data_IF_428913498484
#
_entry.id   IF_428913498484
#
_cell.length_a   1.000
_cell.length_b   1.000
_cell.length_c   1.000
_cell.angle_alpha   90.00
_cell.angle_beta   90.00
_cell.angle_gamma   90.00
#
_symmetry.space_group_name_H-M   'P 1'
#
loop_
_entity.id
_entity.type
_entity.pdbx_description
1 polymer ?
#
# COMPACT_ATOMS: atom_id res chain seq x y z
N UNK A 1 -3.02 17.86 -20.21
CA UNK A 1 -2.28 17.07 -19.08
C UNK A 1 -2.66 15.12 -19.82
N UNK A 2 -1.11 15.05 -19.82
CA UNK A 2 -0.99 13.67 -19.99
C UNK A 2 -1.56 12.76 -19.17
N UNK A 3 -2.22 11.38 -19.06
CA UNK A 3 -2.46 10.51 -17.91
C UNK A 3 -1.05 9.92 -17.58
N UNK A 4 -0.14 10.57 -16.77
CA UNK A 4 0.85 9.50 -15.92
C UNK A 4 0.95 8.37 -15.74
N UNK A 5 1.72 7.54 -16.58
CA UNK A 5 1.48 5.82 -16.57
C UNK A 5 2.30 5.36 -15.90
N UNK A 6 1.85 3.94 -14.83
CA UNK A 6 2.15 3.32 -14.19
C UNK A 6 3.42 2.44 -14.93
N UNK A 7 4.35 2.65 -14.45
CA UNK A 7 5.47 1.19 -15.21
C UNK A 7 4.98 -0.22 -14.55
N UNK A 8 4.90 -0.07 -13.06
CA UNK A 8 4.37 -1.63 -12.68
C UNK A 8 3.46 -1.51 -10.93
N UNK A 9 2.83 -2.29 -10.97
CA UNK A 9 2.39 -1.86 -9.39
C UNK A 9 3.17 -3.14 -8.62
N UNK A 10 3.61 -2.76 -7.60
CA UNK A 10 3.82 -4.05 -6.59
C UNK A 10 3.21 -4.28 -5.47
N UNK A 11 3.40 -5.46 -5.03
CA UNK A 11 2.37 -6.07 -3.97
C UNK A 11 3.27 -6.74 -3.04
N UNK A 12 3.40 -6.73 -1.65
CA UNK A 12 3.69 -7.47 -0.52
C UNK A 12 3.37 -8.94 -0.97
N UNK A 13 4.38 -10.38 -1.12
CA UNK A 13 3.69 -11.54 -0.79
C UNK A 13 2.42 -12.26 0.36
N UNK A 14 2.96 -11.14 1.51
CA UNK A 14 1.62 -11.23 2.51
C UNK A 14 0.46 -10.92 2.39
N UNK A 15 0.76 -9.76 1.49
CA UNK A 15 -0.62 -8.78 1.30
C UNK A 15 -1.18 -10.00 -0.05
N UNK A 16 -1.22 -10.16 -0.78
CA UNK A 16 -1.51 -11.34 -1.94
C UNK A 16 -1.72 -12.36 -1.45
N UNK A 17 -1.11 -13.10 -0.58
CA UNK A 17 -1.77 -14.19 0.25
C UNK A 17 -3.00 -14.43 1.21
N UNK A 18 -3.24 -13.36 1.68
CA UNK A 18 -4.30 -12.60 2.41
C UNK A 18 -5.69 -12.44 1.42
N UNK A 19 -4.95 -11.83 0.37
CA UNK A 19 -5.98 -11.27 -0.83
C UNK A 19 -6.75 -12.41 -1.24
N UNK A 20 -5.82 -13.43 -1.80
CA UNK A 20 -6.19 -14.65 -2.17
C UNK A 20 -6.88 -15.70 -1.31
N UNK A 21 -6.79 -15.37 0.07
CA UNK A 21 -7.29 -16.25 0.85
C UNK A 21 -8.55 -16.09 1.24
N UNK A 22 -8.50 -14.34 1.22
CA UNK A 22 -10.60 -13.94 1.88
C UNK A 22 -10.70 -13.94 0.30
N UNK A 23 -10.45 -14.23 -0.84
CA UNK A 23 -11.02 -14.86 -2.20
C UNK A 23 -11.55 -15.92 -1.51
N UNK A 24 -10.95 -16.98 -2.04
CA UNK A 24 -11.37 -18.27 -1.35
C UNK A 24 -11.54 -18.81 -0.39
N UNK A 25 -11.87 -18.00 0.70
CA UNK A 25 -12.91 -17.96 2.22
C UNK A 25 -14.45 -17.43 2.12
N UNK A 26 -14.17 -16.83 1.33
CA UNK A 26 -15.83 -15.99 0.67
C UNK A 26 -17.13 -17.11 0.45
N UNK A 27 -18.15 -17.18 0.27
CA UNK A 27 -19.11 -18.40 0.23
C UNK A 27 -19.31 -17.88 -1.69
N UNK A 28 -19.16 -16.24 -2.01
CA UNK A 28 -19.15 -16.07 -3.09
C UNK A 28 -17.84 -15.00 -3.75
N UNK A 29 -18.36 -14.27 -4.41
CA UNK A 29 -17.73 -13.49 -5.11
C UNK A 29 -17.50 -12.01 -4.49
N UNK A 30 -16.29 -11.00 -3.90
CA UNK A 30 -16.25 -10.25 -3.57
C UNK A 30 -15.72 -9.23 -3.78
N UNK A 31 -15.73 -7.64 -3.92
CA UNK A 31 -14.83 -6.31 -3.51
C UNK A 31 -13.91 -6.46 -2.24
N UNK A 32 -12.86 -5.13 -2.67
CA UNK A 32 -12.52 -4.02 -1.84
C UNK A 32 -11.75 -3.45 -1.94
N UNK A 33 -11.09 -2.25 -1.17
CA UNK A 33 -10.66 -1.09 -1.94
C UNK A 33 -9.24 -1.73 -1.13
N UNK A 34 -8.32 -1.08 -2.17
CA UNK A 34 -6.72 -1.11 -1.85
C UNK A 34 -6.00 0.06 -1.39
N UNK A 35 -5.10 -0.18 -0.76
CA UNK A 35 -4.30 1.15 -0.20
C UNK A 35 -2.99 1.01 -0.04
N UNK A 36 -2.25 1.80 -0.50
CA UNK A 36 -1.26 2.16 -0.55
C UNK A 36 -0.15 3.73 -1.12
N UNK A 37 0.85 3.51 -1.57
CA UNK A 37 1.46 4.38 -1.96
C UNK A 37 2.15 4.83 -3.22
N UNK A 38 2.07 5.68 -4.26
CA UNK A 38 2.92 6.02 -5.28
C UNK A 38 4.32 6.75 -5.34
N UNK A 39 5.62 6.36 -5.62
CA UNK A 39 6.64 6.52 -5.50
C UNK A 39 7.66 6.75 -6.95
N UNK A 40 7.55 8.09 -7.60
CA UNK A 40 8.70 8.19 -8.71
C UNK A 40 10.44 7.46 -8.28
N UNK A 41 10.32 6.94 -8.60
CA UNK A 41 12.32 5.82 -9.05
C UNK A 41 12.54 6.85 -10.27
N UNK A 42 13.92 7.34 -9.85
CA UNK A 42 14.58 8.12 -10.68
C UNK A 42 15.82 7.24 -11.24
N UNK A 43 15.71 6.54 -11.95
CA UNK A 43 16.32 5.41 -12.54
C UNK A 43 17.71 6.17 -13.18
N UNK A 44 18.67 6.25 -12.52
CA UNK A 44 20.15 6.62 -13.55
C UNK A 44 20.78 5.67 -13.76
N UNK A 45 20.20 5.24 -14.91
CA UNK A 45 20.55 4.29 -16.20
C UNK A 45 22.01 5.03 -16.76
N UNK A 46 23.07 4.60 -16.82
CA UNK A 46 23.85 5.20 -17.57
C UNK A 46 23.59 4.11 -19.06
N UNK A 47 23.27 4.97 -19.96
CA UNK A 47 23.19 4.35 -21.39
C UNK A 47 24.30 4.47 -21.70
N UNK A 48 25.36 3.06 -22.22
CA UNK A 48 26.07 2.64 -22.97
C UNK A 48 26.19 3.63 -24.60
N UNK A 49 25.26 4.18 -25.08
CA UNK A 49 25.31 4.68 -26.40
C UNK A 49 26.12 6.15 -26.40
N UNK A 50 26.93 5.98 -26.82
CA UNK A 50 28.14 6.79 -27.22
C UNK A 50 27.48 8.28 -28.63
N UNK A 51 27.03 9.43 -27.87
CA UNK A 51 26.24 10.10 -28.75
C UNK A 51 27.08 10.54 -30.26
N UNK A 52 26.60 9.77 -31.18
CA UNK A 52 27.42 10.53 -32.66
C UNK A 52 26.19 11.78 -32.80
N UNK A 53 26.81 12.98 -32.53
CA UNK A 53 26.61 13.92 -33.13
C UNK A 53 25.65 15.32 -31.57
N UNK A 54 25.79 16.48 -31.95
CA UNK A 54 25.00 17.73 -31.53
C UNK A 54 23.76 18.12 -32.41
N UNK A 55 23.11 19.01 -32.26
CA UNK A 55 22.68 19.47 -30.70
C UNK A 55 20.82 19.56 -30.83
N UNK A 56 19.86 20.33 -30.21
CA UNK A 56 20.44 21.22 -28.77
C UNK A 56 19.11 20.74 -27.92
N UNK A 57 19.74 21.76 -26.68
CA UNK A 57 18.65 21.65 -25.66
C UNK A 57 18.29 21.16 -24.62
N UNK A 58 18.52 20.41 -23.19
CA UNK A 58 17.75 19.99 -22.28
C UNK A 58 17.05 18.74 -22.05
N UNK A 59 17.35 17.94 -22.44
CA UNK A 59 16.51 16.89 -21.16
C UNK A 59 17.18 15.74 -20.94
N UNK A 60 18.24 15.80 -19.82
CA UNK A 60 19.14 14.54 -19.20
C UNK A 60 17.82 13.19 -19.47
N UNK A 61 18.29 11.97 -20.05
CA UNK A 61 17.04 10.78 -20.19
C UNK A 61 17.17 9.93 -19.33
N UNK A 62 16.90 10.66 -18.32
CA UNK A 62 16.52 10.35 -16.43
C UNK A 62 14.81 9.51 -16.94
N UNK A 63 15.02 7.99 -17.04
CA UNK A 63 13.21 7.67 -17.17
C UNK A 63 12.91 7.77 -16.12
N UNK A 64 12.17 8.75 -15.58
CA UNK A 64 11.08 8.39 -14.40
C UNK A 64 10.40 7.44 -14.25
N UNK A 65 10.59 6.39 -13.53
CA UNK A 65 9.67 5.61 -13.20
C UNK A 65 8.74 5.55 -12.49
N UNK A 66 7.19 5.35 -12.66
CA UNK A 66 6.42 5.81 -11.77
C UNK A 66 5.87 4.34 -11.38
N UNK A 67 5.51 3.84 -9.59
CA UNK A 67 5.94 2.95 -9.43
C UNK A 67 4.34 3.03 -8.31
N UNK A 68 3.32 1.77 -8.02
CA UNK A 68 2.19 1.74 -7.67
C UNK A 68 2.35 0.62 -6.36
N UNK A 69 2.62 0.94 -4.68
CA UNK A 69 2.97 -0.37 -3.72
C UNK A 69 1.30 -0.47 -3.16
N UNK A 70 1.07 -1.51 -3.43
CA UNK A 70 -0.36 -1.86 -2.81
C UNK A 70 -0.05 -2.21 -1.05
N UNK A 71 -0.18 -1.49 -0.13
CA UNK A 71 0.53 -2.16 1.53
C UNK A 71 -0.54 -2.94 1.69
N UNK A 72 -1.72 -2.61 2.19
CA UNK A 72 -2.96 -2.92 2.61
C UNK A 72 -4.43 -3.19 1.47
N UNK A 73 -5.47 -3.80 2.44
CA UNK A 73 -6.65 -3.76 1.78
C UNK A 73 -7.00 -3.93 2.26
N UNK A 74 -9.00 -3.74 2.32
CA UNK A 74 -10.45 -3.84 3.04
C UNK A 74 -10.90 -4.47 2.21
N UNK A 75 -11.89 -5.30 2.53
CA UNK A 75 -13.43 -6.17 1.87
C UNK A 75 -14.74 -6.12 2.88
N UNK A 76 -15.03 -6.06 2.72
CA UNK A 76 -16.08 -6.60 3.61
C UNK A 76 -17.15 -8.13 3.21
N UNK A 77 -16.39 -8.76 2.33
CA UNK A 77 -16.73 -10.33 2.28
C UNK A 77 -18.41 -9.93 1.19
N UNK A 78 -18.88 -8.92 0.54
CA UNK A 78 -19.60 -8.79 -0.27
C UNK A 78 -19.31 -7.80 -1.70
N UNK A 79 -20.08 -8.35 -2.65
CA UNK A 79 -20.12 -7.37 -3.76
C UNK A 79 -20.62 -6.07 -3.44
N UNK A 80 -20.61 -4.94 -4.42
CA UNK A 80 -21.32 -3.84 -4.01
C UNK A 80 -21.43 -3.13 -2.92
N UNK A 81 -20.08 -3.40 -2.05
CA UNK A 81 -19.87 -2.65 -1.08
C UNK A 81 -19.85 -1.50 -0.76
N UNK A 82 -19.33 -0.64 -1.63
CA UNK A 82 -18.96 0.77 -1.70
C UNK A 82 -19.44 1.15 -3.09
N UNK A 83 -19.94 0.86 -3.82
CA UNK A 83 -20.94 1.39 -4.88
C UNK A 83 -22.15 1.11 -5.32
N UNK A 84 -22.94 1.13 -6.35
CA UNK A 84 -24.15 0.80 -6.94
C UNK A 84 -23.96 0.13 -7.88
N UNK A 85 -24.86 -0.96 -8.58
CA UNK A 85 -25.37 -1.68 -9.30
C UNK A 85 -24.55 -1.12 -10.88
N UNK A 86 -24.33 0.08 -11.06
CA UNK A 86 -24.01 0.90 -12.06
C UNK A 86 -22.72 1.36 -12.46
N UNK A 87 -22.26 1.08 -11.07
CA UNK A 87 -20.92 1.13 -11.20
C UNK A 87 -20.23 2.69 -10.48
N UNK A 88 -21.28 3.48 -9.85
CA UNK A 88 -20.85 4.64 -9.05
C UNK A 88 -20.99 4.19 -8.01
N UNK A 89 -19.85 5.17 -7.62
CA UNK A 89 -19.12 5.02 -6.36
C UNK A 89 -19.99 6.23 -5.45
N UNK A 90 -19.68 5.09 -3.90
CA UNK A 90 -20.09 6.18 -2.76
C UNK A 90 -19.04 6.27 -1.79
N UNK A 91 -18.83 7.81 -1.55
CA UNK A 91 -18.25 8.41 -0.73
C UNK A 91 -18.11 8.29 0.42
N UNK A 92 -19.42 8.30 0.87
CA UNK A 92 -19.70 7.68 2.51
C UNK A 92 -19.06 6.39 2.91
N UNK A 93 -19.20 5.84 2.05
CA UNK A 93 -19.07 4.03 2.16
C UNK A 93 -17.11 4.22 2.20
N UNK A 94 -17.25 4.76 1.25
CA UNK A 94 -15.25 4.48 1.42
C UNK A 94 -14.89 5.64 2.59
N UNK A 95 -15.12 6.43 3.37
CA UNK A 95 -14.90 6.96 4.55
C UNK A 95 -14.83 6.06 5.47
N UNK A 96 -16.10 5.34 5.58
CA UNK A 96 -16.75 4.39 6.54
C UNK A 96 -15.64 3.45 6.42
N UNK A 97 -15.08 2.78 5.57
CA UNK A 97 -14.00 1.79 5.33
C UNK A 97 -12.49 2.31 5.72
N UNK A 98 -12.40 3.40 5.22
CA UNK A 98 -11.12 4.21 5.75
C UNK A 98 -10.84 4.76 7.04
N UNK A 99 -11.86 4.54 7.70
CA UNK A 99 -12.06 4.71 8.88
C UNK A 99 -10.53 4.04 10.18
N UNK A 100 -9.46 4.87 10.11
CA UNK A 100 -8.31 4.12 10.91
C UNK A 100 -6.61 3.56 9.79
N UNK A 101 -7.17 4.11 8.72
CA UNK A 101 -5.87 3.42 7.57
C UNK A 101 -4.97 4.78 7.43
N UNK A 102 -3.96 4.80 7.91
CA UNK A 102 -2.89 5.84 7.62
C UNK A 102 -2.46 5.55 5.94
N UNK A 103 -2.66 4.68 5.48
CA UNK A 103 -2.53 4.26 3.94
C UNK A 103 -3.71 5.20 3.02
N UNK A 104 -3.17 5.59 2.03
CA UNK A 104 -3.70 5.71 0.61
C UNK A 104 -4.66 5.39 0.31
N UNK A 105 -5.84 5.61 -0.93
CA UNK A 105 -6.69 4.69 -1.55
C UNK A 105 -6.05 4.64 -2.75
N UNK A 106 -5.23 3.88 -2.92
CA UNK A 106 -4.78 3.14 -4.06
C UNK A 106 -5.43 3.08 -5.47
N UNK A 107 -6.38 2.30 -5.31
CA UNK A 107 -7.48 1.22 -5.76
C UNK A 107 -8.27 0.61 -5.40
N UNK A 108 -8.60 -0.72 -6.27
CA UNK A 108 -9.80 -1.11 -5.33
C UNK A 108 -9.83 -3.09 -6.54
N UNK A 109 -10.17 -3.77 -5.93
CA UNK A 109 -10.33 -5.25 -6.62
C UNK A 109 -11.16 -6.08 -6.41
N UNK A 110 -11.52 -6.62 -7.20
CA UNK A 110 -12.59 -7.82 -7.18
C UNK A 110 -12.07 -8.75 -7.29
N UNK A 111 -13.31 -9.91 -7.39
CA UNK A 111 -12.45 -11.54 -7.09
C UNK A 111 -13.72 -12.28 -7.12
N UNK A 112 -13.48 -12.85 -7.99
CA UNK A 112 -15.21 -13.47 -9.18
C UNK A 112 -14.59 -14.79 -9.15
N UNK A 113 -15.71 -16.27 -8.84
CA UNK A 113 -15.55 -16.97 -9.71
C UNK A 113 -15.54 -17.76 -10.87
N UNK A 114 -14.97 -18.57 -11.45
CA UNK A 114 -15.42 -19.33 -12.46
C UNK A 114 -15.15 -18.36 -14.11
N UNK A 115 -14.74 -17.06 -14.04
CA UNK A 115 -14.59 -15.94 -14.96
C UNK A 115 -13.63 -16.11 -16.06
N UNK A 116 -13.47 -15.25 -16.90
CA UNK A 116 -12.81 -15.14 -17.76
C UNK A 116 -12.01 -14.13 -16.85
N UNK A 117 -10.78 -14.12 -16.92
CA UNK A 117 -9.83 -12.96 -16.41
C UNK A 117 -9.57 -12.13 -16.84
N UNK A 118 -11.15 -10.99 -17.43
CA UNK A 118 -10.63 -9.82 -18.11
C UNK A 118 -11.74 -8.94 -17.42
N UNK A 119 -11.81 -7.60 -17.14
CA UNK A 119 -12.79 -6.80 -16.67
C UNK A 119 -13.76 -6.61 -17.36
N UNK A 120 -14.82 -6.40 -16.70
CA UNK A 120 -16.01 -6.58 -16.95
C UNK A 120 -16.86 -4.91 -17.33
N UNK A 121 -18.14 -4.63 -17.67
CA UNK A 121 -18.23 -2.91 -18.09
C UNK A 121 -18.41 -2.52 -16.31
N UNK A 122 -19.14 -3.07 -15.93
CA UNK A 122 -18.86 -2.78 -14.41
C UNK A 122 -17.54 -2.13 -13.41
N UNK A 123 -16.66 -3.38 -13.97
CA UNK A 123 -15.48 -2.93 -13.61
C UNK A 123 -14.77 -1.48 -13.72
N UNK A 124 -15.12 -1.89 -15.57
CA UNK A 124 -14.93 -0.02 -16.04
C UNK A 124 -15.50 1.14 -15.52
N UNK A 125 -16.71 1.38 -14.95
CA UNK A 125 -18.00 2.11 -14.38
C UNK A 125 -17.02 2.44 -13.05
N UNK A 126 -16.67 1.42 -11.93
CA UNK A 126 -16.38 1.86 -10.66
C UNK A 126 -14.79 2.29 -10.50
N UNK A 127 -13.87 1.96 -12.01
CA UNK A 127 -12.83 2.59 -11.91
C UNK A 127 -12.79 3.73 -12.41
N UNK A 128 -13.75 4.27 -13.22
CA UNK A 128 -14.24 5.83 -13.50
C UNK A 128 -14.59 6.03 -12.65
N UNK A 129 -15.41 5.98 -11.74
CA UNK A 129 -16.18 6.76 -10.38
C UNK A 129 -14.99 6.87 -9.47
N UNK A 130 -13.92 6.10 -9.49
CA UNK A 130 -12.79 5.90 -8.11
C UNK A 130 -11.93 6.99 -8.75
N UNK A 131 -11.48 6.95 -9.84
CA UNK A 131 -10.41 8.21 -10.32
C UNK A 131 -10.92 9.08 -10.03
N UNK A 132 -12.32 10.03 -10.87
CA UNK A 132 -12.55 11.21 -10.85
C UNK A 132 -12.61 12.01 -9.48
N UNK A 133 -12.70 10.36 -8.35
CA UNK A 133 -13.37 11.09 -6.92
C UNK A 133 -11.64 11.46 -6.02
N UNK A 134 -11.14 10.60 -6.69
CA UNK A 134 -9.39 10.40 -5.28
C UNK A 134 -8.54 10.54 -6.43
N UNK A 135 -7.61 11.43 -5.50
CA UNK A 135 -6.11 11.83 -6.02
C UNK A 135 -5.26 11.33 -4.83
N UNK A 136 -4.43 11.10 -5.70
CA UNK A 136 -3.24 10.57 -4.84
C UNK A 136 -1.79 11.72 -5.20
N UNK A 137 -1.36 12.09 -4.44
CA UNK A 137 0.01 13.11 -4.33
C UNK A 137 1.32 11.80 -4.75
N UNK A 138 2.14 12.18 -5.54
CA UNK A 138 2.94 11.56 -5.86
C UNK A 138 4.11 11.46 -4.98
N UNK A 139 4.62 10.55 -4.58
CA UNK A 139 6.07 11.18 -3.47
C UNK A 139 7.10 10.93 -4.09
N UNK A 140 8.14 12.00 -3.47
CA UNK A 140 9.28 12.13 -3.97
C UNK A 140 9.47 13.17 -5.35
N UNK A 141 7.95 14.18 -5.56
CA UNK A 141 7.92 14.79 -7.18
C UNK A 141 8.10 16.62 -6.27
N UNK A 142 9.17 16.96 -6.66
CA UNK A 142 9.56 18.59 -6.57
C UNK A 142 8.10 19.24 -7.13
N UNK A 143 7.75 18.84 -8.02
CA UNK A 143 6.04 19.22 -8.59
C UNK A 143 4.89 18.56 -7.66
N UNK A 144 3.88 19.50 -7.39
CA UNK A 144 2.67 18.66 -6.88
C UNK A 144 1.89 17.86 -7.82
N UNK A 145 2.39 17.12 -8.09
CA UNK A 145 1.77 16.02 -9.11
C UNK A 145 0.88 15.09 -8.64
N UNK A 146 -0.21 15.40 -9.02
CA UNK A 146 -1.28 14.22 -8.55
C UNK A 146 -1.84 13.22 -9.81
N UNK A 147 -1.92 11.38 -9.08
CA UNK A 147 -2.60 10.65 -9.78
C UNK A 147 -3.81 10.49 -9.26
N UNK A 148 -4.68 10.03 -10.37
CA UNK A 148 -6.07 9.27 -9.72
C UNK A 148 -5.90 8.35 -9.06
N UNK A 149 -6.83 7.34 -8.39
CA UNK A 149 -6.82 6.01 -7.66
C UNK A 149 -7.13 5.54 -8.88
N UNK A 150 -6.32 4.42 -9.79
CA UNK A 150 -6.12 4.13 -10.73
C UNK A 150 -5.79 2.35 -10.89
N UNK A 151 -5.68 2.25 -9.79
CA UNK A 151 -5.05 0.45 -9.74
C UNK A 151 -6.43 -0.27 -9.06
N UNK A 152 -6.62 -1.50 -10.58
CA UNK A 152 -7.50 -2.38 -10.25
C UNK A 152 -7.16 -3.87 -9.79
N UNK A 153 -6.92 -4.71 -9.25
CA UNK A 153 -6.71 -5.94 -9.37
C UNK A 153 -7.80 -7.04 -9.48
N UNK A 154 -7.67 -7.70 -10.42
CA UNK A 154 -9.05 -8.96 -11.47
C UNK A 154 -8.08 -9.76 -10.50
N UNK A 155 -8.59 -10.97 -9.39
CA UNK A 155 -8.69 -12.07 -9.08
C UNK A 155 -9.87 -13.05 -9.52
N UNK A 156 -9.47 -14.19 -10.14
CA UNK A 156 -10.35 -15.20 -10.88
C UNK A 156 -9.75 -16.34 -10.17
N UNK A 157 -10.88 -17.63 -10.36
CA UNK A 157 -10.74 -18.95 -10.25
C UNK A 157 -11.02 -19.69 -11.23
N UNK A 158 -10.83 -20.30 -12.70
CA UNK A 158 -10.60 -21.25 -13.27
C UNK A 158 -11.94 -22.04 -12.95
N UNK A 159 -12.68 -22.57 -14.46
CA UNK A 159 -13.57 -23.72 -13.52
C UNK A 159 -13.01 -24.90 -14.24
N UNK A 160 -11.77 -25.80 -13.74
CA UNK A 160 -11.37 -26.77 -13.80
C UNK A 160 -10.66 -27.49 -12.32
N UNK A 161 -10.95 -28.66 -12.23
CA UNK A 161 -10.72 -29.96 -11.65
C UNK A 161 -10.48 -29.80 -9.89
N UNK A 162 -10.87 -30.35 -9.47
CA UNK A 162 -11.28 -30.87 -7.53
C UNK A 162 -9.71 -31.06 -7.61
N UNK A 163 -8.81 -31.36 -8.39
CA UNK A 163 -7.29 -32.02 -7.74
C UNK A 163 -6.45 -30.73 -7.71
N UNK A 164 -6.73 -29.36 -8.39
CA UNK A 164 -5.77 -28.44 -8.84
C UNK A 164 -6.69 -27.14 -8.84
N UNK A 165 -6.41 -26.23 -7.79
CA UNK A 165 -6.42 -25.47 -7.55
C UNK A 165 -5.49 -24.51 -8.24
N UNK A 166 -6.25 -23.47 -8.92
CA UNK A 166 -5.44 -22.26 -9.52
C UNK A 166 -6.12 -20.94 -9.26
N UNK A 167 -5.28 -20.30 -8.98
CA UNK A 167 -5.74 -18.96 -8.46
C UNK A 167 -5.51 -17.90 -9.70
N UNK A 168 -5.83 -17.47 -10.32
CA UNK A 168 -5.02 -16.01 -11.26
C UNK A 168 -5.82 -14.51 -10.75
N UNK A 169 -4.69 -13.72 -10.74
CA UNK A 169 -4.87 -12.62 -10.74
C UNK A 169 -4.05 -11.45 -11.81
N UNK A 170 -4.69 -10.59 -12.46
CA UNK A 170 -4.42 -9.39 -13.24
C UNK A 170 -4.60 -8.20 -12.88
N UNK A 171 -3.54 -6.43 -12.69
CA UNK A 171 -3.62 -5.92 -12.72
C UNK A 171 -3.75 -5.04 -13.35
N UNK A 172 -4.21 -3.67 -13.24
CA UNK A 172 -4.49 -3.16 -13.85
C UNK A 172 -4.41 -1.92 -13.47
N UNK A 173 -4.13 -0.69 -14.70
CA UNK A 173 -4.30 0.67 -14.43
C UNK A 173 -5.43 1.37 -15.07
N UNK A 174 -6.45 2.07 -14.69
CA UNK A 174 -7.40 3.05 -15.26
C UNK A 174 -6.69 4.01 -15.68
N UNK A 175 -7.20 4.22 -17.24
CA UNK A 175 -6.94 5.70 -17.74
C UNK A 175 -8.22 7.05 -17.83
N UNK A 176 -8.35 7.39 -16.69
CA UNK A 176 -9.34 8.41 -17.34
C UNK A 176 -9.61 9.02 -18.60
N UNK A 177 -8.46 9.60 -19.53
CA UNK A 177 -8.67 10.18 -20.30
C UNK A 177 -9.58 9.44 -21.68
N UNK A 178 -8.76 7.75 -21.73
CA UNK A 178 -9.06 7.35 -22.70
C UNK A 178 -10.56 6.01 -21.80
N UNK A 179 -10.75 6.33 -21.13
CA UNK A 179 -11.64 5.65 -20.15
C UNK A 179 -11.40 3.92 -20.02
N UNK A 180 -10.14 3.48 -20.06
CA UNK A 180 -9.73 2.07 -20.73
C UNK A 180 -8.87 1.23 -19.32
N UNK A 181 -8.99 0.02 -19.06
CA UNK A 181 -8.08 -0.45 -18.18
C UNK A 181 -7.19 -0.89 -18.59
N UNK A 182 -5.66 -0.96 -18.58
CA UNK A 182 -4.27 -0.85 -19.78
C UNK A 182 -4.12 -2.64 -18.48
N UNK A 183 -3.66 -3.32 -18.67
CA UNK A 183 -3.12 -4.30 -18.16
C UNK A 183 -1.58 -3.71 -17.85
N UNK A 184 -0.97 -4.11 -16.23
CA UNK A 184 0.24 -3.59 -15.68
C UNK A 184 0.93 -4.98 -14.46
N UNK A 185 2.09 -4.80 -14.61
CA UNK A 185 3.08 -5.87 -14.30
C UNK A 185 2.65 -5.48 -13.16
N UNK A 186 2.42 -6.71 -12.37
CA UNK A 186 2.39 -7.15 -10.91
C UNK A 186 3.52 -7.58 -10.31
N UNK A 187 4.67 -7.20 -9.64
CA UNK A 187 5.73 -7.47 -8.81
C UNK A 187 5.51 -7.54 -7.65
N UNK A 188 5.49 -9.02 -7.17
CA UNK A 188 5.69 -9.63 -6.09
C UNK A 188 6.97 -9.58 -5.10
N UNK A 189 6.23 -8.59 -4.31
CA UNK A 189 8.12 -8.37 -3.37
C UNK A 189 8.10 -9.43 -2.68
N UNK A 190 9.23 -10.38 -2.31
CA UNK A 190 9.69 -11.24 -1.63
C UNK A 190 11.24 -11.41 -1.35
N UNK A 191 11.59 -11.58 -0.85
CA UNK A 191 13.55 -11.80 -0.18
C UNK A 191 14.28 -12.40 -1.30
N UNK A 192 14.04 -12.94 -2.33
CA UNK A 192 14.85 -13.60 -3.32
C UNK A 192 16.16 -12.62 -3.97
N UNK A 193 17.04 -13.24 -4.36
CA UNK A 193 18.01 -12.16 -4.86
C UNK A 193 17.71 -11.63 -5.61
N UNK A 194 16.90 -11.73 -6.87
CA UNK A 194 16.11 -10.31 -7.24
C UNK A 194 15.78 -8.78 -6.59
N UNK A 195 15.66 -9.00 -5.24
CA UNK A 195 15.75 -8.20 -4.50
C UNK A 195 17.02 -7.46 -3.92
N UNK A 196 17.61 -7.83 -4.22
CA UNK A 196 19.18 -7.16 -4.32
C UNK A 196 19.15 -5.87 -4.91
N UNK A 197 18.57 -5.40 -5.89
CA UNK A 197 19.11 -4.19 -6.83
C UNK A 197 18.23 -3.22 -6.22
N UNK A 198 17.15 -3.56 -5.48
CA UNK A 198 16.36 -2.47 -4.44
C UNK A 198 17.00 -1.81 -3.46
N UNK A 199 18.05 -2.10 -2.76
CA UNK A 199 19.09 -1.76 -1.69
C UNK A 199 19.96 -0.63 -2.78
N UNK A 200 19.70 0.00 -4.12
CA UNK A 200 20.14 0.96 -4.46
C UNK A 200 19.65 2.21 -4.26
N UNK A 201 18.51 1.99 -3.63
CA UNK A 201 17.59 3.52 -3.57
C UNK A 201 17.02 3.28 -2.31
N UNK A 202 17.62 4.02 -1.13
CA UNK A 202 17.24 4.08 0.37
C UNK A 202 16.29 4.67 0.27
N UNK A 203 15.10 4.46 -0.16
CA UNK A 203 13.53 5.34 0.32
C UNK A 203 12.89 4.23 0.88
N UNK A 204 12.07 4.55 2.12
CA UNK A 204 11.00 4.11 3.18
C UNK A 204 10.28 3.69 2.21
N UNK A 205 9.65 2.42 1.80
CA UNK A 205 8.37 2.07 1.02
C UNK A 205 7.82 1.76 2.26
N UNK A 206 7.21 2.33 3.47
CA UNK A 206 7.43 1.90 4.61
C UNK A 206 6.40 3.30 5.19
N UNK A 207 5.38 3.93 4.90
CA UNK A 207 4.65 5.07 5.64
C UNK A 207 5.41 4.96 6.80
N UNK A 208 5.84 6.30 7.23
CA UNK A 208 6.07 6.70 8.73
C UNK A 208 4.27 6.24 9.30
N UNK A 209 3.88 5.80 10.42
CA UNK A 209 3.06 5.85 11.42
C UNK A 209 2.51 7.25 11.55
N UNK A 210 1.23 7.56 11.53
CA UNK A 210 0.64 9.05 11.88
C UNK A 210 1.50 9.38 12.94
N UNK A 211 2.07 10.12 13.13
CA UNK A 211 2.76 10.86 14.28
C UNK A 211 1.92 12.45 14.48
N UNK A 212 1.80 12.50 15.54
CA UNK A 212 1.49 13.63 16.07
C UNK A 212 2.18 14.49 15.72
N UNK A 213 3.40 14.12 15.68
CA UNK A 213 4.47 14.96 15.14
C UNK A 213 4.64 15.68 14.26
N UNK A 214 4.75 17.29 14.05
CA UNK A 214 5.00 17.74 12.78
C UNK A 214 6.18 17.77 12.50
N UNK A 215 6.71 16.45 11.82
CA UNK A 215 7.81 16.35 11.47
C UNK A 215 8.33 17.95 10.36
N UNK A 216 8.46 18.64 10.59
CA UNK A 216 8.29 20.50 9.99
C UNK A 216 10.39 19.99 9.11
N UNK A 217 10.03 19.64 8.24
CA UNK A 217 11.43 19.44 7.15
C UNK A 217 12.03 21.02 6.84
N UNK A 218 11.53 21.83 7.16
CA UNK A 218 11.34 23.09 6.81
C UNK A 218 12.50 23.83 8.35
N UNK A 219 12.35 22.90 9.46
CA UNK A 219 13.74 22.97 10.70
C UNK A 219 15.36 23.18 10.29
N UNK A 220 15.47 22.26 9.09
CA UNK A 220 16.96 21.63 9.62
C UNK A 220 17.37 22.84 8.12
N UNK A 221 16.85 23.58 7.80
CA UNK A 221 17.50 25.12 6.60
C UNK A 221 17.48 26.08 7.60
N UNK A 222 17.08 26.65 8.88
CA UNK A 222 17.57 27.38 9.14
C UNK A 222 18.20 27.70 10.11
N UNK A 223 19.77 27.33 9.83
CA UNK A 223 21.03 27.64 10.74
C UNK A 223 21.40 28.87 11.42
N UNK A 224 20.43 29.61 11.12
CA UNK A 224 21.23 31.39 11.44
C UNK A 224 19.88 32.06 12.12
N UNK A 225 19.03 31.38 12.91
CA UNK A 225 18.06 32.01 13.99
C UNK A 225 18.07 31.23 15.22
N UNK A 226 18.45 31.81 16.19
CA UNK A 226 18.49 32.17 17.73
C UNK A 226 17.59 31.10 18.28
N UNK A 227 19.06 30.94 19.08
CA UNK A 227 18.81 29.65 20.28
C UNK A 227 17.28 29.32 20.75
N UNK A 228 16.87 28.14 20.45
CA UNK A 228 15.57 27.83 20.24
C UNK A 228 14.79 28.18 21.50
N UNK A 229 13.23 28.95 21.28
CA UNK A 229 12.77 29.22 22.40
C UNK A 229 12.72 27.82 23.57
N UNK A 230 12.45 27.87 24.93
CA UNK A 230 11.99 26.71 25.35
C UNK A 230 11.03 26.07 25.15
N UNK A 231 10.13 26.51 24.73
CA UNK A 231 8.94 25.59 24.18
C UNK A 231 9.32 24.99 22.61
N UNK A 232 10.18 25.21 22.06
CA UNK A 232 10.47 24.25 20.91
C UNK A 232 11.38 23.35 21.22
N UNK A 233 12.02 23.02 22.12
CA UNK A 233 13.04 22.44 23.05
C UNK A 233 12.42 21.43 24.16
N UNK A 234 11.06 21.78 24.53
CA UNK A 234 10.39 21.20 25.24
C UNK A 234 9.15 19.69 24.50
N UNK A 235 8.91 20.98 23.35
CA UNK A 235 8.06 19.60 21.96
C UNK A 235 8.71 18.78 21.35
N UNK A 236 10.31 19.22 21.37
CA UNK A 236 10.99 18.01 20.31
C UNK A 236 11.21 17.00 21.37
N UNK A 237 11.42 16.98 23.06
CA UNK A 237 11.30 15.94 23.43
C UNK A 237 10.46 15.29 24.19
N UNK A 238 8.97 15.77 23.86
CA UNK A 238 7.62 15.32 23.81
C UNK A 238 7.49 14.27 22.47
N UNK A 239 7.82 15.05 21.16
CA UNK A 239 7.67 14.22 20.14
C UNK A 239 8.91 13.27 19.95
N UNK A 240 10.16 12.92 20.56
CA UNK A 240 11.16 12.21 20.60
C UNK A 240 10.16 11.49 21.65
N UNK A 241 10.08 11.37 22.57
CA UNK A 241 9.23 10.36 23.33
C UNK A 241 8.12 9.85 23.11
N UNK A 242 7.25 10.49 22.07
CA UNK A 242 5.99 9.66 21.70
C UNK A 242 6.86 8.61 20.59
N UNK A 243 7.89 9.21 19.60
CA UNK A 243 8.78 8.11 18.97
C UNK A 243 9.42 7.02 18.89
N UNK A 244 10.26 7.34 20.45
CA UNK A 244 10.50 5.84 21.00
C UNK A 244 9.84 5.06 22.30
N UNK A 245 8.17 5.49 22.40
CA UNK A 245 7.35 4.66 22.44
C UNK A 245 6.83 3.64 21.51
N UNK A 246 7.01 4.12 20.54
CA UNK A 246 6.41 3.37 19.18
C UNK A 246 7.65 2.34 19.10
N UNK A 247 9.42 2.18 19.26
CA UNK A 247 9.81 1.84 19.08
C UNK A 247 10.21 0.60 20.18
N UNK A 248 9.41 0.52 21.09
CA UNK A 248 9.25 -0.44 22.20
C UNK A 248 10.03 -1.17 22.60
N UNK A 249 10.97 -0.10 22.92
CA UNK A 249 12.61 -0.03 23.92
C UNK A 249 13.55 0.13 22.99
N UNK A 250 13.56 -0.08 21.67
CA UNK A 250 14.71 0.26 20.51
C UNK A 250 15.02 1.83 20.48
N UNK A 251 15.22 2.69 21.27
CA UNK A 251 14.74 4.28 20.71
C UNK A 251 15.94 4.64 19.61
N UNK A 252 15.03 5.75 19.04
CA UNK A 252 15.51 6.46 17.95
C UNK A 252 17.10 6.50 17.38
N UNK A 253 17.92 7.01 19.09
CA UNK A 253 19.22 7.19 18.87
C UNK A 253 20.38 6.40 19.05
N UNK A 254 19.71 5.05 19.04
CA UNK A 254 20.31 3.68 19.03
C UNK A 254 21.37 3.61 17.33
N UNK A 255 19.47 4.08 16.21
CA UNK A 255 19.55 4.12 14.91
C UNK A 255 20.70 4.96 14.27
N UNK A 256 21.03 5.77 14.82
CA UNK A 256 22.42 6.62 14.60
C UNK A 256 23.40 5.81 14.56
N UNK A 257 23.76 4.91 15.71
CA UNK A 257 24.88 3.87 15.58
C UNK A 257 24.91 3.18 14.36
N UNK A 258 23.93 2.97 14.03
CA UNK A 258 23.66 1.98 12.34
C UNK A 258 24.31 2.90 11.16
N UNK A 259 24.62 4.21 11.44
CA UNK A 259 24.49 4.56 10.14
C UNK A 259 25.81 5.28 10.21
N UNK A 260 26.69 5.33 9.01
CA UNK A 260 28.05 5.73 8.74
C UNK A 260 29.21 4.92 9.41
N UNK A 261 30.56 5.60 9.94
CA UNK A 261 31.51 4.62 10.36
C UNK A 261 31.49 3.98 11.43
N UNK A 262 30.49 4.22 12.35
CA UNK A 262 30.30 3.02 13.15
C UNK A 262 29.56 2.08 13.51
N UNK A 263 28.63 1.88 12.34
CA UNK A 263 28.19 1.07 11.74
C UNK A 263 28.82 -0.19 11.60
N UNK A 264 30.09 -0.06 10.73
CA UNK A 264 30.95 -1.05 10.38
C UNK A 264 31.31 -2.07 11.60
N UNK A 265 31.25 -1.77 12.35
CA UNK A 265 31.75 -2.55 13.85
C UNK A 265 30.26 -3.25 14.69
N UNK A 266 29.35 -3.04 14.55
CA UNK A 266 28.21 -2.41 15.27
C UNK A 266 27.38 -3.60 14.98
N UNK A 267 28.01 -5.03 14.58
CA UNK A 267 26.91 -6.13 14.33
C UNK A 267 26.27 -6.77 15.72
N UNK A 268 25.97 -6.42 16.90
CA UNK A 268 25.46 -6.29 17.49
C UNK A 268 24.23 -5.61 18.21
N UNK A 269 24.47 -4.89 17.23
CA UNK A 269 23.29 -3.20 17.48
C UNK A 269 22.24 -3.90 16.71
N UNK A 270 22.67 -4.08 15.47
CA UNK A 270 21.58 -4.75 14.42
C UNK A 270 21.08 -6.15 15.18
N UNK A 271 21.71 -6.97 15.69
CA UNK A 271 21.11 -8.30 16.41
C UNK A 271 20.17 -7.78 17.37
N UNK A 272 20.20 -6.88 18.36
CA UNK A 272 19.65 -6.38 19.01
C UNK A 272 18.06 -5.95 18.55
N UNK A 273 18.44 -4.83 17.28
CA UNK A 273 17.13 -4.25 16.91
C UNK A 273 16.27 -5.67 15.72
N UNK A 274 17.00 -6.71 15.20
CA UNK A 274 16.33 -7.66 15.17
C UNK A 274 15.56 -8.58 16.05
N UNK A 275 16.28 -9.05 17.40
CA UNK A 275 15.22 -9.05 18.56
C UNK A 275 14.20 -8.54 19.03
N UNK A 276 14.43 -7.54 18.83
CA UNK A 276 13.23 -6.50 19.24
C UNK A 276 11.89 -6.35 18.43
N UNK A 277 12.39 -6.74 17.09
CA UNK A 277 11.51 -6.61 15.75
C UNK A 277 10.74 -7.78 15.86
N UNK A 278 11.29 -9.07 16.58
CA UNK A 278 10.53 -10.15 16.30
C UNK A 278 9.89 -10.60 17.50
N UNK A 279 10.50 -9.79 19.23
CA UNK A 279 9.45 -9.69 20.18
C UNK A 279 7.84 -8.76 19.50
N UNK A 280 8.31 -7.73 18.44
CA UNK A 280 7.05 -6.93 18.94
C UNK A 280 6.12 -7.46 17.90
N UNK A 281 6.54 -8.57 17.09
CA UNK A 281 5.98 -9.27 15.55
C UNK A 281 4.86 -10.51 16.22
N UNK A 282 5.57 -10.96 17.27
CA UNK A 282 4.57 -12.11 18.37
C UNK A 282 3.83 -11.20 19.16
N UNK A 283 4.16 -10.02 19.51
CA UNK A 283 3.16 -9.45 20.62
C UNK A 283 1.85 -9.14 19.63
N UNK A 284 1.78 -8.51 18.80
CA UNK A 284 1.41 -8.40 17.36
C UNK A 284 0.29 -9.98 17.21
N UNK A 285 0.92 -10.44 16.87
CA UNK A 285 0.77 -12.13 16.12
C UNK A 285 -0.54 -12.47 17.90
N UNK A 286 -0.16 -12.21 18.58
CA UNK A 286 -0.98 -12.68 19.70
C UNK A 286 -2.31 -11.81 19.69
N UNK A 287 -2.33 -10.61 19.55
CA UNK A 287 -3.19 -9.25 19.70
C UNK A 287 -4.35 -9.40 18.16
N UNK A 288 -3.58 -9.81 17.25
CA UNK A 288 -4.44 -10.48 16.01
C UNK A 288 -5.50 -11.94 16.38
N UNK A 289 -4.93 -12.93 17.30
CA UNK A 289 -5.46 -14.26 17.41
C UNK A 289 -6.72 -13.54 18.06
N UNK A 290 -6.46 -12.93 19.22
CA UNK A 290 -7.23 -12.40 20.36
C UNK A 290 -8.46 -11.81 19.45
N UNK A 291 -8.22 -10.96 18.45
CA UNK A 291 -9.12 -9.99 17.96
C UNK A 291 -9.92 -11.22 16.89
N UNK A 292 -9.21 -11.67 16.43
CA UNK A 292 -10.01 -12.92 15.31
C UNK A 292 -10.68 -13.88 15.78
N UNK A 293 -10.07 -13.96 17.22
CA UNK A 293 -11.45 -14.80 18.18
C UNK A 293 -12.37 -13.93 18.31
N UNK A 294 -12.44 -13.11 18.54
CA UNK A 294 -13.44 -11.85 18.93
C UNK A 294 -14.47 -11.86 17.99
N UNK A 295 -13.66 -11.40 16.76
CA UNK A 295 -14.55 -11.44 15.16
C UNK A 295 -15.21 -12.81 15.10
N UNK A 296 -14.49 -13.46 15.03
CA UNK A 296 -15.84 -14.74 14.92
C UNK A 296 -16.81 -15.23 15.67
N UNK A 297 -16.53 -15.01 16.83
CA UNK A 297 -17.66 -14.72 18.08
C UNK A 297 -18.90 -13.92 17.71
N UNK A 298 -18.59 -12.91 17.16
CA UNK A 298 -19.73 -11.77 17.02
C UNK A 298 -20.14 -11.93 15.59
N UNK A 299 -19.60 -12.52 14.48
CA UNK A 299 -19.80 -13.00 12.97
C UNK A 299 -21.16 -14.53 13.87
N UNK A 300 -20.60 -15.15 14.50
CA UNK A 300 -21.61 -16.26 14.43
C UNK A 300 -22.96 -16.00 15.53
N UNK A 301 -22.63 -15.18 16.36
CA UNK A 301 -23.96 -14.49 17.05
C UNK A 301 -24.43 -13.71 15.94
N UNK A 302 -24.30 -12.65 15.22
CA UNK A 302 -24.77 -12.24 14.21
C UNK A 302 -25.12 -13.23 13.10
N UNK A 303 -24.74 -14.33 12.94
CA UNK A 303 -25.70 -15.76 12.25
C UNK A 303 -26.87 -15.92 12.87
N UNK A 304 -26.61 -16.40 14.25
CA UNK A 304 -27.81 -16.49 14.49
C UNK A 304 -28.82 -16.25 14.54
N UNK A 305 -28.64 -14.46 14.98
CA UNK A 305 -29.67 -13.29 15.01
C UNK A 305 -30.19 -13.60 13.42
N UNK A 306 -29.19 -14.00 12.55
CA UNK A 306 -30.00 -13.73 10.92
C UNK A 306 -31.46 -14.87 10.59
N UNK A 307 -30.59 -16.06 11.60
CA UNK A 307 -31.79 -17.38 10.93
C UNK A 307 -32.96 -17.20 11.88
N UNK A 308 -32.78 -16.85 13.37
CA UNK A 308 -34.30 -16.33 14.34
C UNK A 308 -35.18 -15.29 12.92
N UNK A 309 -34.41 -14.39 12.61
CA UNK A 309 -35.05 -13.21 12.02
C UNK A 309 -35.67 -14.35 10.63
N UNK A 310 -35.14 -14.78 9.75
CA UNK A 310 -35.56 -15.64 8.71
C UNK A 310 -36.36 -16.57 9.28
N UNK A 311 -36.73 -16.95 10.32
CA UNK A 311 -37.33 -18.25 10.79
C UNK A 311 -36.96 -19.69 10.48
N UNK A 312 -36.05 -19.62 10.21
CA UNK A 312 -35.05 -20.65 9.60
C UNK A 312 -34.04 -21.29 10.60
N UNK A 313 -35.31 -21.35 12.14
CA UNK A 313 -34.66 -22.13 13.10
C UNK A 313 -34.83 -24.03 12.73
N UNK A 314 -33.90 -24.13 13.03
CA UNK A 314 -33.57 -25.69 13.41
C UNK A 314 -33.56 -26.11 15.10
#
# INVERSE_FOLDING_TARGET
MDDLSLEKIEIPGPTLASLIQRASSSPGDVDGLLFGQIHRIVSTTLSDDSPSEPPPSSSSSSSDQIVATVTSFISSGKTVSFYDPLGRVDSRRIDSLQLGSPDRLLGWFSARRTTANRPSMRELAVASSLSSRFQLPIENSESPNSMSSSVFILLTTPLTDQLIHTHEYRAYQFRPLNRRLEPRSLGIVNIGPAFRGHYGSFNPKSGFPPLLCEVSSSAMMNEDRDEGSLSGKKQAVKDQKEVDALADGFGVGSLKRLVGPEAASYTGGVEEMYERMLAKVESLASEVEKSSAKVLELDNHNRKLRYRVARIER
#
